data_IF_613617033632
#
_entry.id   IF_613617033632
#
_cell.length_a   1.000
_cell.length_b   1.000
_cell.length_c   1.000
_cell.angle_alpha   90.00
_cell.angle_beta   90.00
_cell.angle_gamma   90.00
#
_symmetry.space_group_name_H-M   'P 1'
#
loop_
_entity.id
_entity.type
_entity.pdbx_description
1 polymer ?
#
# COMPACT_ATOMS: atom_id res chain seq x y z
N UNK A 1 -15.71 4.82 -12.39
CA UNK A 1 -14.48 4.96 -11.67
C UNK A 1 -14.43 5.78 -10.37
N UNK A 2 -14.21 5.53 -9.10
CA UNK A 2 -14.54 5.88 -7.81
C UNK A 2 -13.29 6.93 -7.49
N UNK A 3 -12.91 7.84 -7.55
CA UNK A 3 -11.92 9.00 -7.28
C UNK A 3 -11.49 9.11 -6.03
N UNK A 4 -9.63 7.98 -6.06
CA UNK A 4 -9.26 7.88 -5.43
C UNK A 4 -8.62 8.99 -4.32
N UNK A 5 -8.65 8.96 -3.17
CA UNK A 5 -8.15 9.71 -2.60
C UNK A 5 -7.31 9.25 -1.81
N UNK A 6 -5.81 9.32 -1.45
CA UNK A 6 -4.63 9.04 -0.39
C UNK A 6 -3.86 10.45 0.01
N UNK A 7 -4.40 10.59 1.38
CA UNK A 7 -3.69 11.94 1.95
C UNK A 7 -2.22 11.47 2.07
N UNK A 8 -1.88 12.90 2.11
CA UNK A 8 -0.07 13.19 2.13
C UNK A 8 0.08 12.39 3.74
N UNK A 9 1.30 11.84 3.73
CA UNK A 9 1.96 11.63 5.01
C UNK A 9 2.71 12.44 5.79
N UNK A 10 2.14 13.92 5.93
CA UNK A 10 2.46 15.18 7.12
C UNK A 10 1.34 15.04 7.64
N UNK A 11 0.69 14.21 7.94
CA UNK A 11 0.01 13.54 8.98
C UNK A 11 0.39 12.51 10.17
N UNK A 12 1.43 13.10 10.75
CA UNK A 12 1.55 12.22 12.27
C UNK A 12 0.37 12.07 12.77
N UNK A 13 0.69 12.48 14.90
CA UNK A 13 -0.18 11.54 15.69
C UNK A 13 -1.43 12.05 15.25
N UNK A 14 -2.28 11.26 14.82
CA UNK A 14 -3.82 11.41 14.43
C UNK A 14 -4.50 12.24 13.99
N UNK A 15 -4.09 12.58 12.48
CA UNK A 15 -4.65 14.42 11.46
C UNK A 15 -6.32 13.48 11.99
N UNK A 16 -6.47 14.38 12.32
CA UNK A 16 -8.34 14.90 12.78
C UNK A 16 -9.00 15.18 11.66
N UNK A 17 -9.91 14.85 10.58
CA UNK A 17 -10.91 15.50 10.39
C UNK A 17 -12.10 15.58 11.03
N UNK A 18 -12.40 16.47 11.18
CA UNK A 18 -13.94 16.84 11.46
C UNK A 18 -14.38 17.24 10.85
N UNK A 19 -15.92 16.74 10.82
CA UNK A 19 -17.29 16.97 9.90
C UNK A 19 -17.86 17.91 10.62
N UNK A 20 -18.35 18.74 10.66
CA UNK A 20 -19.43 19.84 10.98
C UNK A 20 -20.18 19.16 9.68
N UNK A 21 -21.86 18.75 10.54
CA UNK A 21 -23.01 18.31 9.52
C UNK A 21 -24.00 19.17 10.08
N UNK A 22 -24.82 20.28 9.12
CA UNK A 22 -26.07 20.36 9.78
C UNK A 22 -27.28 19.46 9.31
N UNK A 23 -28.66 19.36 10.07
CA UNK A 23 -29.23 18.39 10.17
C UNK A 23 -30.54 19.16 8.64
N UNK A 24 -30.52 19.64 7.97
CA UNK A 24 -31.07 20.28 6.64
C UNK A 24 -30.25 19.62 5.45
N UNK A 25 -29.15 19.70 5.38
CA UNK A 25 -28.03 20.32 3.63
C UNK A 25 -28.07 18.60 3.08
N UNK A 26 -28.64 18.43 1.81
CA UNK A 26 -28.77 16.92 1.53
C UNK A 26 -27.12 16.73 0.68
N UNK A 27 -26.33 17.80 0.45
CA UNK A 27 -24.95 17.65 -0.25
C UNK A 27 -23.59 17.11 0.77
N UNK A 28 -23.86 17.57 2.12
CA UNK A 28 -22.97 16.98 2.84
C UNK A 28 -22.90 15.61 3.47
N UNK A 29 -24.13 14.94 3.91
CA UNK A 29 -25.12 14.02 4.24
C UNK A 29 -24.32 13.09 3.01
N UNK A 30 -24.37 13.39 1.77
CA UNK A 30 -24.22 12.73 1.03
C UNK A 30 -22.73 12.06 0.91
N UNK A 31 -21.52 13.08 0.94
CA UNK A 31 -20.53 13.22 1.22
C UNK A 31 -19.72 12.47 2.88
N UNK A 32 -20.42 12.65 3.66
CA UNK A 32 -20.42 11.71 4.93
C UNK A 32 -20.50 10.12 4.64
N UNK A 33 -21.92 10.01 3.91
CA UNK A 33 -22.39 8.77 4.05
C UNK A 33 -21.47 7.71 3.05
N UNK A 34 -21.16 8.66 1.46
CA UNK A 34 -20.46 7.56 0.42
C UNK A 34 -19.00 7.76 0.46
N UNK A 35 -18.42 9.03 0.53
CA UNK A 35 -16.91 9.58 0.86
C UNK A 35 -15.95 8.86 1.93
N UNK A 36 -16.78 9.32 3.33
CA UNK A 36 -15.81 8.69 4.58
C UNK A 36 -15.61 7.59 4.78
N UNK A 37 -16.20 6.46 4.37
CA UNK A 37 -15.47 4.72 4.72
C UNK A 37 -14.76 4.65 3.23
N UNK A 38 -15.00 5.52 2.30
CA UNK A 38 -13.55 4.82 1.29
C UNK A 38 -12.58 5.91 1.34
N UNK A 39 -12.32 6.84 2.13
CA UNK A 39 -11.19 7.53 2.81
C UNK A 39 -10.52 7.25 3.74
N UNK A 40 -11.23 6.68 4.83
CA UNK A 40 -11.21 6.30 6.21
C UNK A 40 -10.48 4.35 6.00
N UNK A 41 -10.79 3.46 4.87
CA UNK A 41 -10.70 2.44 4.30
C UNK A 41 -9.01 2.84 3.62
N UNK A 42 -8.65 3.52 2.97
CA UNK A 42 -7.56 4.23 2.32
C UNK A 42 -6.69 4.64 3.27
N UNK A 43 -7.42 5.62 3.96
CA UNK A 43 -5.96 5.94 5.33
C UNK A 43 -6.64 5.82 6.46
N UNK A 44 -5.94 4.26 7.06
CA UNK A 44 -6.45 4.05 8.21
C UNK A 44 -5.81 4.66 9.52
N UNK A 45 -5.01 5.21 9.26
CA UNK A 45 -4.15 5.55 10.32
C UNK A 45 -4.49 7.13 10.72
N UNK A 46 -5.52 8.10 9.94
CA UNK A 46 -5.91 9.19 9.60
C UNK A 46 -7.34 8.64 10.51
N UNK A 47 -7.63 10.04 11.58
CA UNK A 47 -8.64 10.01 12.67
C UNK A 47 -9.56 10.46 12.15
N UNK A 48 -10.83 9.81 11.93
CA UNK A 48 -12.18 11.17 11.75
C UNK A 48 -13.17 11.19 12.25
N UNK A 49 -13.52 12.35 12.95
CA UNK A 49 -14.45 12.61 13.58
C UNK A 49 -15.68 13.42 13.42
N UNK A 50 -16.81 13.25 13.73
CA UNK A 50 -18.13 13.44 12.96
C UNK A 50 -19.06 14.68 14.02
N UNK A 51 -18.99 15.27 13.62
CA UNK A 51 -19.93 16.56 14.72
C UNK A 51 -21.16 16.66 14.28
N UNK A 52 -22.17 16.84 14.47
CA UNK A 52 -23.34 17.52 14.06
C UNK A 52 -24.53 17.85 15.06
N UNK A 53 -25.24 19.35 14.24
CA UNK A 53 -25.41 20.53 14.77
C UNK A 53 -24.97 21.42 15.69
N UNK A 54 -23.38 21.57 15.76
CA UNK A 54 -22.67 22.53 15.93
C UNK A 54 -22.72 23.40 15.63
N UNK A 55 -22.52 23.65 14.27
CA UNK A 55 -22.30 25.00 13.69
C UNK A 55 -24.17 25.23 12.81
N UNK A 56 -23.87 26.34 12.13
CA UNK A 56 -25.42 26.46 11.46
C UNK A 56 -24.83 26.20 9.92
N UNK A 57 -23.59 26.49 9.31
CA UNK A 57 -23.23 26.08 7.97
C UNK A 57 -22.18 24.63 8.17
N UNK A 58 -22.21 23.89 6.95
CA UNK A 58 -21.33 22.95 7.46
C UNK A 58 -19.55 22.73 6.89
N UNK A 59 -18.97 22.47 7.48
CA UNK A 59 -17.46 22.14 7.35
C UNK A 59 -16.38 21.13 7.22
N UNK A 60 -15.79 20.87 6.73
CA UNK A 60 -14.35 20.11 7.09
C UNK A 60 -13.01 20.99 7.99
N UNK A 61 -12.96 20.50 8.39
CA UNK A 61 -11.50 20.92 9.45
C UNK A 61 -10.41 19.64 9.57
N UNK A 62 -9.21 20.14 8.73
CA UNK A 62 -7.79 19.23 8.60
C UNK A 62 -7.01 19.62 9.47
N UNK A 63 -6.09 18.75 10.27
CA UNK A 63 -5.02 19.25 11.15
C UNK A 63 -3.91 18.59 10.72
N UNK A 64 -3.12 19.19 10.65
CA UNK A 64 -1.65 18.43 10.15
C UNK A 64 -0.51 18.70 10.91
N UNK A 65 0.30 18.24 10.33
CA UNK A 65 2.11 17.68 11.08
C UNK A 65 2.25 19.01 11.87
N UNK A 66 2.26 19.91 10.88
CA UNK A 66 2.61 21.42 11.40
C UNK A 66 2.31 21.97 12.73
N UNK A 67 1.10 21.78 13.18
CA UNK A 67 -0.11 21.60 13.75
C UNK A 67 -0.68 23.10 12.72
N UNK A 68 -0.90 23.36 11.46
CA UNK A 68 -1.85 23.87 9.90
C UNK A 68 -3.29 23.62 10.28
N UNK A 69 -3.75 24.06 10.54
CA UNK A 69 -5.11 23.64 10.41
C UNK A 69 -6.02 24.13 9.23
N UNK A 70 -6.63 23.12 8.12
CA UNK A 70 -6.72 23.87 6.81
C UNK A 70 -9.14 23.41 6.89
N UNK A 71 -9.41 24.50 7.13
CA UNK A 71 -10.96 25.17 7.08
C UNK A 71 -11.38 24.37 5.37
N UNK A 72 -12.25 23.71 5.24
CA UNK A 72 -12.81 23.75 3.55
C UNK A 72 -14.10 23.92 3.75
N UNK A 73 -14.93 24.94 3.34
CA UNK A 73 -16.46 25.23 3.40
C UNK A 73 -16.69 23.81 2.33
N UNK A 74 -18.49 23.36 2.55
CA UNK A 74 -19.19 22.58 1.98
C UNK A 74 -20.20 22.72 1.66
N UNK A 75 -20.94 23.85 2.13
CA UNK A 75 -22.38 24.68 2.09
C UNK A 75 -23.03 24.35 0.52
N UNK A 76 -22.13 24.68 -0.12
CA UNK A 76 -22.77 25.06 -1.79
C UNK A 76 -22.22 23.22 -2.46
N UNK A 77 -21.25 23.09 -2.02
CA UNK A 77 -20.12 21.68 -2.81
C UNK A 77 -21.07 20.58 -3.27
N UNK A 78 -21.13 19.99 -4.21
CA UNK A 78 -21.17 18.43 -4.36
C UNK A 78 -20.50 17.90 -4.35
N UNK A 79 -20.96 16.66 -4.02
CA UNK A 79 -19.98 15.45 -3.32
C UNK A 79 -18.67 15.22 -4.11
N UNK A 80 -19.00 15.48 -5.76
CA UNK A 80 -17.25 15.54 -6.33
C UNK A 80 -16.75 15.96 -6.29
N UNK A 81 -16.93 17.63 -6.18
CA UNK A 81 -16.48 19.22 -6.24
C UNK A 81 -16.01 18.92 -4.63
N UNK A 82 -16.35 18.07 -3.11
CA UNK A 82 -15.70 18.32 -2.30
C UNK A 82 -14.50 17.27 -2.33
N UNK A 83 -14.98 16.28 -3.20
CA UNK A 83 -13.68 15.19 -3.31
C UNK A 83 -12.46 15.84 -4.20
N UNK A 84 -12.50 16.45 -5.13
CA UNK A 84 -11.62 17.10 -6.17
C UNK A 84 -11.17 18.11 -4.97
N UNK A 85 -12.02 18.80 -4.34
CA UNK A 85 -10.75 19.71 -3.63
C UNK A 85 -9.93 19.31 -2.58
N UNK A 86 -10.52 18.52 -1.84
CA UNK A 86 -9.74 17.97 -0.81
C UNK A 86 -8.21 16.96 -1.48
N UNK A 87 -8.77 16.07 -3.01
CA UNK A 87 -7.47 15.65 -3.47
C UNK A 87 -6.43 16.80 -3.81
N UNK A 88 -7.23 17.68 -4.23
CA UNK A 88 -6.28 19.21 -4.53
C UNK A 88 -5.12 19.55 -3.56
N UNK A 89 -6.10 20.07 -2.37
CA UNK A 89 -5.44 20.48 -0.96
C UNK A 89 -4.21 19.21 -0.34
N UNK A 90 -4.86 17.81 -0.14
CA UNK A 90 -4.14 17.19 0.96
C UNK A 90 -3.76 15.89 -0.05
N UNK A 91 -4.31 15.51 -0.95
CA UNK A 91 -4.11 14.42 -1.79
C UNK A 91 -2.71 14.25 -2.47
N UNK A 92 -2.42 13.29 -1.94
CA UNK A 92 -0.74 13.41 -2.73
C UNK A 92 -0.87 13.49 -4.86
N UNK A 93 0.35 13.75 -5.20
CA UNK A 93 0.02 13.63 -6.39
C UNK A 93 0.35 12.11 -7.04
N UNK A 94 -0.24 12.33 -8.26
CA UNK A 94 -0.33 11.07 -9.11
C UNK A 94 0.75 10.01 -9.25
N UNK A 95 2.33 11.01 -9.86
CA UNK A 95 3.72 11.19 -10.01
C UNK A 95 4.44 10.40 -8.49
N UNK A 96 3.71 10.99 -7.06
CA UNK A 96 4.35 10.13 -6.21
C UNK A 96 3.34 9.32 -5.74
N UNK A 97 2.25 8.75 -5.97
CA UNK A 97 1.76 7.08 -6.03
C UNK A 97 2.83 6.33 -7.14
N UNK A 98 3.10 6.72 -8.37
CA UNK A 98 3.45 5.71 -8.82
C UNK A 98 5.29 5.84 -8.72
N UNK A 99 5.64 6.31 -7.91
CA UNK A 99 6.84 6.15 -7.10
C UNK A 99 7.04 5.51 -6.31
N UNK A 100 5.96 5.86 -5.04
CA UNK A 100 5.67 4.74 -4.00
C UNK A 100 5.53 3.38 -4.56
N UNK A 101 4.72 3.15 -6.15
CA UNK A 101 3.96 1.53 -6.56
C UNK A 101 5.61 1.30 -7.09
N UNK A 102 6.45 2.24 -7.40
CA UNK A 102 7.41 1.57 -8.21
C UNK A 102 8.59 1.10 -7.22
N UNK A 103 8.61 1.88 -6.19
CA UNK A 103 10.09 1.33 -4.66
C UNK A 103 9.14 0.24 -4.45
N UNK A 104 7.80 -0.08 -4.52
CA UNK A 104 7.21 -1.56 -3.74
C UNK A 104 7.61 -2.37 -4.80
N UNK A 105 7.35 -2.52 -6.40
CA UNK A 105 7.97 -3.54 -6.74
C UNK A 105 9.44 -3.52 -7.13
N UNK A 106 10.44 -2.79 -6.43
CA UNK A 106 12.12 -3.08 -6.42
C UNK A 106 12.04 -3.88 -5.02
N UNK A 107 11.00 -3.90 -4.26
CA UNK A 107 11.26 -5.02 -3.12
C UNK A 107 11.21 -6.29 -3.66
N UNK A 108 10.64 -6.82 -4.37
CA UNK A 108 10.76 -7.84 -5.23
C UNK A 108 11.51 -8.28 -6.26
N UNK A 109 13.09 -8.06 -6.13
CA UNK A 109 13.73 -8.09 -7.00
C UNK A 109 13.97 -9.63 -7.57
N UNK A 110 13.90 -9.76 -8.96
CA UNK A 110 13.48 -10.70 -10.04
C UNK A 110 14.66 -12.21 -9.80
N UNK A 111 16.15 -11.37 -9.52
CA UNK A 111 17.41 -12.37 -9.46
C UNK A 111 17.23 -13.15 -8.15
N UNK A 112 16.42 -12.56 -6.95
CA UNK A 112 16.26 -13.53 -5.58
C UNK A 112 15.76 -15.20 -5.93
N UNK A 113 16.04 -15.68 -5.48
CA UNK A 113 15.84 -17.20 -5.10
C UNK A 113 15.21 -17.44 -3.78
N UNK A 114 14.33 -18.23 -3.56
CA UNK A 114 13.58 -18.46 -2.57
C UNK A 114 11.81 -18.74 -2.57
N UNK A 115 10.96 -19.36 -1.86
CA UNK A 115 9.87 -19.50 -1.57
C UNK A 115 8.70 -18.75 -2.77
N UNK A 116 8.04 -19.68 -3.60
CA UNK A 116 7.36 -19.39 -4.53
C UNK A 116 6.21 -17.98 -3.97
N UNK A 117 6.22 -17.85 -2.69
CA UNK A 117 5.39 -16.55 -2.34
C UNK A 117 5.79 -15.47 -2.65
N UNK A 118 7.19 -15.20 -2.59
CA UNK A 118 8.15 -13.85 -2.60
C UNK A 118 8.81 -14.07 -3.98
N UNK A 119 9.44 -15.35 -4.12
CA UNK A 119 10.85 -14.97 -5.24
C UNK A 119 9.37 -15.85 -6.92
N UNK A 120 10.33 -15.68 -7.90
CA UNK A 120 10.12 -16.09 -9.00
C UNK A 120 10.44 -17.70 -8.76
N UNK A 121 12.10 -17.82 -8.49
CA UNK A 121 12.25 -19.22 -8.74
C UNK A 121 12.74 -19.63 -7.25
N UNK A 122 12.30 -21.51 -6.74
CA UNK A 122 13.09 -21.28 -5.06
C UNK A 122 14.36 -22.08 -5.72
N UNK A 123 14.74 -22.80 -6.63
CA UNK A 123 16.17 -23.13 -6.73
C UNK A 123 16.97 -22.72 -8.24
N UNK A 124 17.86 -22.49 -8.28
CA UNK A 124 18.71 -22.34 -9.27
C UNK A 124 18.38 -23.45 -10.61
N UNK A 125 18.47 -24.93 -9.90
CA UNK A 125 18.20 -26.00 -10.83
C UNK A 125 16.57 -25.52 -12.25
N UNK A 126 15.97 -24.29 -11.80
CA UNK A 126 14.85 -24.30 -12.64
C UNK A 126 15.81 -23.34 -13.92
N UNK A 127 16.85 -22.82 -13.86
CA UNK A 127 17.73 -22.21 -14.61
C UNK A 127 17.92 -22.95 -15.63
N UNK A 128 17.70 -23.14 -17.66
CA UNK A 128 18.61 -23.53 -18.28
C UNK A 128 19.68 -23.73 -18.06
N UNK A 129 20.57 -24.90 -18.59
CA UNK A 129 21.89 -24.77 -18.48
C UNK A 129 22.70 -25.06 -17.44
N UNK A 130 21.99 -25.27 -15.91
CA UNK A 130 22.01 -25.40 -14.60
C UNK A 130 22.16 -26.35 -14.39
N UNK A 131 22.87 -27.45 -13.13
CA UNK A 131 23.28 -28.58 -12.88
C UNK A 131 21.28 -29.12 -12.18
N UNK A 132 20.38 -30.07 -13.08
CA UNK A 132 19.10 -30.18 -12.86
C UNK A 132 19.33 -30.95 -11.18
N UNK A 133 18.14 -30.62 -10.47
CA UNK A 133 17.60 -31.08 -9.13
C UNK A 133 17.83 -32.85 -8.78
N UNK A 134 18.72 -33.28 -8.50
CA UNK A 134 18.76 -34.92 -8.29
C UNK A 134 17.60 -35.77 -8.13
N UNK A 135 16.67 -34.69 -7.15
CA UNK A 135 15.19 -35.91 -7.58
C UNK A 135 14.44 -35.69 -8.76
N UNK A 136 14.87 -34.95 -9.60
CA UNK A 136 14.44 -34.82 -11.23
C UNK A 136 14.74 -35.94 -12.15
N UNK A 137 16.43 -35.57 -12.10
CA UNK A 137 17.46 -36.24 -12.78
C UNK A 137 18.07 -36.69 -12.20
N UNK A 138 18.72 -38.11 -11.80
CA UNK A 138 20.11 -38.43 -11.11
C UNK A 138 21.37 -37.77 -11.80
N UNK A 139 22.14 -37.46 -10.64
CA UNK A 139 23.44 -37.22 -10.86
C UNK A 139 24.34 -37.65 -11.26
N UNK A 140 25.52 -37.87 -12.21
CA UNK A 140 26.53 -38.99 -12.65
C UNK A 140 27.16 -39.40 -11.27
N UNK A 141 27.09 -40.80 -11.41
CA UNK A 141 27.99 -41.55 -10.25
C UNK A 141 29.34 -40.93 -9.66
N UNK A 142 30.27 -39.99 -10.53
CA UNK A 142 31.41 -39.71 -10.00
C UNK A 142 31.11 -38.54 -9.55
N UNK A 143 30.13 -37.67 -9.58
CA UNK A 143 29.34 -36.69 -8.40
C UNK A 143 29.24 -37.60 -7.01
N UNK A 144 28.65 -37.89 -6.92
CA UNK A 144 27.55 -38.92 -5.77
C UNK A 144 28.71 -39.21 -4.49
N UNK A 145 28.92 -38.19 -3.31
CA UNK A 145 29.38 -38.32 -2.27
C UNK A 145 29.79 -39.67 -1.93
N UNK A 146 28.71 -40.94 -1.63
CA UNK A 146 28.95 -42.74 -1.64
C UNK A 146 30.51 -42.69 -2.66
N UNK A 147 30.11 -42.62 -3.71
CA UNK A 147 31.47 -42.96 -5.04
C UNK A 147 32.67 -42.33 -4.31
N UNK A 148 32.60 -41.21 -4.18
CA UNK A 148 33.87 -40.45 -3.86
C UNK A 148 34.63 -40.61 -3.03
N UNK A 149 33.73 -41.01 -1.77
CA UNK A 149 34.33 -41.82 -0.42
C UNK A 149 34.83 -43.42 -0.64
N UNK A 150 34.06 -44.17 -1.24
CA UNK A 150 34.61 -45.78 -1.58
C UNK A 150 35.91 -45.09 -2.51
N UNK A 151 36.41 -44.45 -3.05
CA UNK A 151 37.37 -44.39 -4.06
C UNK A 151 38.56 -43.90 -3.11
N UNK A 152 38.53 -43.23 -2.19
CA UNK A 152 39.12 -42.44 -1.32
C UNK A 152 40.18 -43.69 -0.65
N UNK A 153 38.87 -44.42 0.22
CA UNK A 153 39.21 -45.40 1.11
C UNK A 153 40.02 -46.52 0.30
N UNK A 154 39.91 -46.94 -1.16
CA UNK A 154 40.59 -47.73 -1.32
C UNK A 154 41.91 -47.25 -2.17
N UNK A 155 42.30 -45.74 -1.89
CA UNK A 155 43.63 -45.11 -2.24
C UNK A 155 44.20 -44.99 -1.16
N UNK A 156 43.66 -44.93 0.28
CA UNK A 156 44.50 -45.61 1.67
C UNK A 156 44.89 -46.60 2.25
N UNK A 157 44.42 -47.90 1.23
CA UNK A 157 45.25 -49.09 1.58
C UNK A 157 46.24 -49.53 0.73
#
# INVERSE_FOLDING_TARGET
MGTQILLHNQLGIHPSIHLHQESRQRPGRKFVFFNIPQIQYKNPWVQIMMFKNMTPTPFLRFYLDSGEQVLVDVETKSNKEIMEHIKKILGKNEETLEKEEQEKKQLSHPAHFGPRKYCLRECICEVEGQVPCPGLVPLPREMTGKYKAALKASAQD
#
